data_IF_175307296502
#
_entry.id   IF_175307296502
#
_cell.length_a   1.000
_cell.length_b   1.000
_cell.length_c   1.000
_cell.angle_alpha   90.00
_cell.angle_beta   90.00
_cell.angle_gamma   90.00
#
_symmetry.space_group_name_H-M   'P 1'
#
loop_
_entity.id
_entity.type
_entity.pdbx_description
1 polymer ?
#
# COMPACT_ATOMS: atom_id res chain seq x y z
N UNK A 1 -40.10 29.34 2.56
CA UNK A 1 -38.74 29.07 2.44
C UNK A 1 -38.34 27.73 2.68
N UNK A 2 -37.70 26.78 0.96
CA UNK A 2 -37.20 26.12 1.13
C UNK A 2 -35.78 26.07 1.95
N UNK A 3 -35.40 25.32 2.65
CA UNK A 3 -34.57 24.72 3.76
C UNK A 3 -33.89 23.89 2.92
N UNK A 4 -32.45 24.03 2.41
CA UNK A 4 -31.26 23.65 1.63
C UNK A 4 -30.65 22.79 2.58
N UNK A 5 -31.13 21.08 2.71
CA UNK A 5 -29.93 20.42 3.22
C UNK A 5 -28.91 20.25 2.64
N UNK A 6 -27.64 20.50 3.51
CA UNK A 6 -26.63 20.43 2.81
C UNK A 6 -26.50 18.79 2.58
N UNK A 7 -26.28 18.47 1.14
CA UNK A 7 -25.94 17.40 0.53
C UNK A 7 -24.62 16.93 0.92
N UNK A 8 -24.42 16.05 2.00
CA UNK A 8 -22.99 15.24 2.26
C UNK A 8 -22.56 15.07 0.74
N UNK A 9 -21.63 15.14 0.50
CA UNK A 9 -20.24 14.81 -0.60
C UNK A 9 -20.45 13.71 -0.64
N UNK A 10 -21.55 12.54 -0.91
CA UNK A 10 -21.19 11.27 -1.02
C UNK A 10 -19.63 11.17 -1.44
N UNK A 11 -18.59 10.63 -1.34
CA UNK A 11 -17.87 10.13 -2.25
C UNK A 11 -17.98 8.96 -3.33
N UNK A 12 -17.60 9.65 -4.43
CA UNK A 12 -18.69 8.69 -5.66
C UNK A 12 -17.97 7.56 -5.38
N UNK A 13 -18.63 6.34 -5.28
CA UNK A 13 -18.67 5.04 -5.18
C UNK A 13 -17.45 4.20 -6.00
N UNK A 14 -16.67 4.90 -7.02
CA UNK A 14 -15.31 4.65 -7.07
C UNK A 14 -14.49 4.73 -6.64
N UNK A 15 -14.54 5.28 -5.15
CA UNK A 15 -13.38 5.55 -4.75
C UNK A 15 -13.56 4.47 -3.43
N UNK A 16 -14.50 3.65 -3.20
CA UNK A 16 -14.86 2.89 -2.02
C UNK A 16 -13.39 1.81 -1.98
N UNK A 17 -13.60 1.04 -2.84
CA UNK A 17 -12.39 -0.13 -2.72
C UNK A 17 -11.24 0.61 -2.71
N UNK A 18 -11.01 1.87 -2.88
CA UNK A 18 -9.38 2.13 -2.24
C UNK A 18 -9.16 2.66 -1.04
N UNK A 19 -10.48 3.46 -0.58
CA UNK A 19 -10.81 3.50 0.81
C UNK A 19 -10.96 2.39 1.83
N UNK A 20 -11.31 1.19 1.20
CA UNK A 20 -11.57 0.04 2.12
C UNK A 20 -10.07 -0.65 2.29
N UNK A 21 -9.16 -0.48 1.07
CA UNK A 21 -8.11 -1.34 0.95
C UNK A 21 -7.06 -0.13 1.71
N UNK A 22 -7.39 1.21 2.11
CA UNK A 22 -6.58 2.07 2.85
C UNK A 22 -7.06 1.66 4.60
N UNK A 23 -7.99 1.83 4.72
CA UNK A 23 -9.00 1.94 5.87
C UNK A 23 -7.90 -0.04 6.00
N UNK A 24 -7.64 -1.33 5.40
CA UNK A 24 -7.11 -2.18 5.73
C UNK A 24 -5.97 -2.28 6.52
N UNK A 25 -5.07 -1.19 5.25
CA UNK A 25 -3.60 -1.01 6.11
C UNK A 25 -3.29 -0.17 7.21
N UNK A 26 -4.24 0.79 7.08
CA UNK A 26 -4.12 1.36 8.37
C UNK A 26 -4.53 1.04 9.75
N UNK A 27 -5.33 0.06 9.85
CA UNK A 27 -6.16 -0.81 11.06
C UNK A 27 -5.17 -2.05 10.99
N UNK A 28 -4.11 -2.91 10.29
CA UNK A 28 -2.99 -3.04 10.69
C UNK A 28 -2.00 -2.68 11.44
N UNK A 29 -1.68 -1.41 10.64
CA UNK A 29 -0.35 -0.69 11.75
C UNK A 29 -1.13 0.09 12.71
N UNK A 30 -2.21 -0.01 12.99
CA UNK A 30 -2.79 0.91 14.24
C UNK A 30 -2.99 -0.70 15.42
N UNK A 31 -3.33 -1.77 14.92
CA UNK A 31 -3.07 -3.12 15.87
C UNK A 31 -1.90 -3.70 15.71
N UNK A 32 -0.83 -3.34 14.94
CA UNK A 32 0.37 -3.78 15.26
C UNK A 32 1.06 -2.61 16.38
N UNK A 33 0.71 -1.13 15.99
CA UNK A 33 1.27 -0.20 17.28
C UNK A 33 0.38 -0.26 18.79
N UNK A 34 -0.78 -0.78 19.08
CA UNK A 34 -1.62 -0.59 20.18
C UNK A 34 -0.89 -1.32 20.89
N UNK A 35 0.27 -2.60 21.27
CA UNK A 35 0.75 -3.45 22.28
C UNK A 35 1.48 -2.50 23.44
N UNK A 36 2.17 -1.76 22.59
CA UNK A 36 2.93 -0.73 23.25
C UNK A 36 2.70 0.88 22.85
N UNK A 37 1.45 1.01 23.75
CA UNK A 37 1.31 2.29 24.01
C UNK A 37 1.71 3.64 24.32
N UNK A 38 2.81 3.63 24.74
CA UNK A 38 3.66 4.46 24.77
C UNK A 38 4.66 4.89 23.54
N UNK A 39 5.16 3.56 22.88
CA UNK A 39 5.40 3.95 21.93
C UNK A 39 4.66 3.92 20.24
N UNK A 40 2.92 4.01 20.58
CA UNK A 40 2.39 3.71 19.54
C UNK A 40 2.57 4.64 18.37
N UNK A 41 2.70 6.11 18.27
CA UNK A 41 3.13 6.92 17.37
C UNK A 41 4.41 6.70 16.47
N UNK A 42 5.20 5.76 16.75
CA UNK A 42 6.72 5.36 16.73
C UNK A 42 6.29 4.86 15.77
N UNK A 43 6.17 3.05 16.44
CA UNK A 43 5.41 1.88 16.09
C UNK A 43 4.48 2.28 14.61
N UNK A 44 3.66 2.97 14.88
CA UNK A 44 2.85 3.32 13.93
C UNK A 44 3.02 3.58 12.52
N UNK A 45 4.17 4.90 13.00
CA UNK A 45 4.49 5.55 11.52
C UNK A 45 5.81 4.70 11.17
N UNK A 46 6.38 3.88 11.58
CA UNK A 46 7.36 2.46 11.53
C UNK A 46 6.47 1.90 10.24
N UNK A 47 5.50 1.19 10.64
CA UNK A 47 4.16 0.39 9.62
C UNK A 47 4.24 1.05 8.49
N UNK A 48 3.14 2.34 8.73
CA UNK A 48 2.83 2.71 7.71
C UNK A 48 3.17 3.77 6.72
N UNK A 49 4.17 4.48 7.69
CA UNK A 49 4.97 6.00 6.95
C UNK A 49 5.55 5.14 5.47
N UNK A 50 6.16 3.93 5.21
CA UNK A 50 6.59 3.78 4.12
C UNK A 50 5.68 3.51 2.94
N UNK A 51 4.42 2.93 3.07
CA UNK A 51 2.85 2.63 2.44
C UNK A 51 2.55 3.83 2.29
N UNK A 52 2.33 5.26 3.16
CA UNK A 52 1.93 6.35 2.83
C UNK A 52 2.83 6.95 2.23
N UNK A 53 4.05 6.49 1.87
CA UNK A 53 5.19 7.47 1.22
C UNK A 53 4.84 7.21 -0.58
N UNK A 54 4.78 5.85 -0.60
CA UNK A 54 4.17 5.46 -2.15
C UNK A 54 3.05 5.86 -2.04
N UNK A 55 2.03 5.90 -1.71
CA UNK A 55 0.43 6.19 -2.24
C UNK A 55 0.58 8.05 -2.04
N UNK A 56 1.17 8.47 -1.35
CA UNK A 56 1.27 9.84 -1.53
C UNK A 56 1.65 10.34 -2.63
N UNK A 57 2.97 9.63 -3.04
CA UNK A 57 3.81 10.02 -4.57
C UNK A 57 2.68 9.41 -5.69
N UNK A 58 2.30 8.33 -5.69
CA UNK A 58 1.18 7.68 -6.28
C UNK A 58 0.04 8.63 -6.70
N UNK A 59 -0.54 9.23 -5.57
CA UNK A 59 -1.65 10.32 -5.60
C UNK A 59 -0.68 11.58 -6.24
N UNK A 60 0.08 12.42 -5.96
CA UNK A 60 0.58 13.64 -6.70
C UNK A 60 1.02 13.01 -8.42
N UNK A 61 0.47 12.32 -8.77
CA UNK A 61 0.64 11.71 -10.39
C UNK A 61 -0.72 11.73 -10.82
N UNK A 62 -1.98 12.14 -10.03
CA UNK A 62 -3.20 11.89 -10.45
C UNK A 62 -3.28 10.69 -11.14
N UNK A 63 -3.43 9.18 -10.33
CA UNK A 63 -3.33 7.54 -11.02
C UNK A 63 -5.19 8.15 -11.04
N UNK A 64 -5.56 6.65 -12.01
CA UNK A 64 -6.83 6.53 -12.33
C UNK A 64 -7.23 5.58 -11.08
N UNK A 65 -8.26 5.84 -10.00
CA UNK A 65 -8.80 5.37 -8.88
C UNK A 65 -8.62 3.66 -9.18
N UNK A 66 -8.97 2.72 -9.58
CA UNK A 66 -8.58 1.29 -10.46
C UNK A 66 -6.99 0.91 -9.88
N UNK A 67 -6.26 2.11 -10.39
CA UNK A 67 -4.45 1.87 -10.38
C UNK A 67 -4.50 2.04 -8.46
N UNK A 68 -5.05 2.81 -7.76
CA UNK A 68 -4.25 3.24 -6.94
C UNK A 68 -5.24 2.40 -5.64
N UNK A 69 -6.21 1.92 -6.00
CA UNK A 69 -6.82 0.34 -5.48
C UNK A 69 -5.48 -0.47 -4.99
N UNK A 70 -5.39 -0.76 -6.57
CA UNK A 70 -4.67 -2.13 -6.33
C UNK A 70 -3.12 -2.15 -6.15
N UNK A 71 -2.54 -1.01 -5.55
CA UNK A 71 -1.31 -0.32 -4.79
C UNK A 71 -2.14 -0.71 -3.98
N UNK A 72 -2.82 0.43 -3.63
CA UNK A 72 -3.32 0.32 -1.91
C UNK A 72 -2.97 -1.26 -1.46
N UNK A 73 -4.28 -2.44 -2.47
CA UNK A 73 -4.40 -3.78 -1.81
C UNK A 73 -2.73 -4.70 -2.04
N UNK A 74 -2.10 -4.25 -2.80
CA UNK A 74 -0.62 -4.79 -2.85
C UNK A 74 0.10 -4.51 -1.36
N UNK A 75 0.08 -3.39 -1.22
CA UNK A 75 0.76 -2.77 0.05
C UNK A 75 -0.08 -2.96 1.48
N UNK A 76 -1.27 -3.14 1.86
CA UNK A 76 -1.86 -3.37 2.96
C UNK A 76 -1.56 -5.32 2.70
N UNK A 77 -1.73 -6.19 1.62
CA UNK A 77 -1.28 -7.32 1.52
C UNK A 77 0.10 -8.01 2.02
N UNK A 78 0.65 -7.01 1.44
CA UNK A 78 2.49 -7.04 2.36
C UNK A 78 2.11 -6.80 3.57
N UNK A 79 1.69 -5.60 4.39
CA UNK A 79 2.04 -5.32 5.83
C UNK A 79 1.24 -6.89 6.81
N UNK A 80 -0.32 -7.19 5.65
CA UNK A 80 -0.81 -8.34 6.45
C UNK A 80 0.05 -9.73 6.42
N UNK A 81 0.73 -10.20 5.67
CA UNK A 81 1.84 -11.06 5.46
C UNK A 81 3.28 -10.09 6.51
N UNK A 82 3.77 -9.79 6.76
CA UNK A 82 4.55 -9.48 7.51
C UNK A 82 4.12 -8.99 8.77
N UNK A 83 2.83 -8.46 9.31
CA UNK A 83 2.52 -9.13 10.34
C UNK A 83 2.32 -10.13 10.56
N UNK A 84 1.99 -11.29 9.86
CA UNK A 84 2.12 -13.32 10.49
C UNK A 84 3.66 -13.34 9.99
N UNK A 85 4.11 -12.82 9.25
CA UNK A 85 5.73 -13.13 9.91
C UNK A 85 6.24 -12.50 11.34
N UNK A 86 6.14 -11.87 11.68
CA UNK A 86 6.89 -11.64 12.54
C UNK A 86 6.70 -11.92 14.05
N UNK A 87 5.35 -12.58 13.81
CA UNK A 87 4.86 -13.29 14.68
C UNK A 87 5.69 -14.99 14.66
N UNK A 88 6.26 -15.19 13.98
CA UNK A 88 6.94 -16.22 13.94
C UNK A 88 8.12 -16.22 14.80
N UNK A 89 9.04 -16.98 15.68
CA UNK A 89 9.80 -17.10 16.79
C UNK A 89 11.28 -16.99 16.32
N UNK A 90 11.07 -17.03 14.63
CA UNK A 90 12.55 -17.11 14.42
C UNK A 90 13.35 -16.21 13.41
N UNK A 91 13.02 -15.22 13.96
CA UNK A 91 13.46 -14.14 13.11
C UNK A 91 13.64 -12.45 13.72
N UNK A 92 14.38 -12.05 14.86
CA UNK A 92 15.11 -10.88 15.53
C UNK A 92 15.58 -9.75 14.62
N UNK A 93 15.39 -9.87 13.01
CA UNK A 93 15.51 -9.17 12.58
C UNK A 93 14.60 -8.60 11.14
N UNK A 94 13.48 -9.27 11.59
CA UNK A 94 12.91 -9.46 9.83
C UNK A 94 11.91 -7.97 9.17
N UNK A 95 12.02 -7.04 10.79
CA UNK A 95 11.60 -5.52 10.37
C UNK A 95 12.72 -4.77 9.50
N UNK A 96 13.67 -5.21 9.33
CA UNK A 96 14.96 -4.38 8.07
C UNK A 96 14.14 -4.95 6.98
N UNK A 97 14.27 -6.73 6.83
CA UNK A 97 13.02 -7.02 5.14
C UNK A 97 12.25 -6.08 5.08
N UNK A 98 11.32 -5.95 5.94
CA UNK A 98 10.38 -4.96 5.67
C UNK A 98 10.40 -3.19 4.78
N UNK A 99 11.54 -3.14 5.49
CA UNK A 99 12.36 -1.47 4.76
C UNK A 99 13.04 -1.92 3.57
N UNK A 100 13.43 -2.69 3.89
CA UNK A 100 14.44 -2.76 2.96
C UNK A 100 13.26 -3.23 1.47
N UNK A 101 12.22 -3.41 1.20
CA UNK A 101 11.24 -4.36 0.36
C UNK A 101 10.32 -2.93 -0.65
N UNK A 102 10.45 -1.32 0.39
CA UNK A 102 9.92 -0.29 -0.20
C UNK A 102 10.93 0.20 -1.58
N UNK A 103 11.77 0.14 -1.47
CA UNK A 103 12.34 0.41 -2.80
C UNK A 103 12.25 0.04 -4.35
N UNK A 104 11.96 -1.66 -4.49
CA UNK A 104 10.79 -2.43 -5.03
C UNK A 104 9.70 -1.83 -5.25
N UNK A 105 8.77 -1.91 -4.10
CA UNK A 105 7.49 -1.55 -4.03
C UNK A 105 7.37 -0.49 -5.06
N UNK A 106 8.01 0.45 -4.69
CA UNK A 106 8.45 2.23 -5.28
C UNK A 106 8.24 2.16 -7.07
N UNK A 107 9.62 1.31 -7.41
CA UNK A 107 9.64 1.16 -8.65
C UNK A 107 8.61 0.19 -9.17
N UNK A 108 7.95 -0.84 -8.42
CA UNK A 108 6.67 -1.80 -8.85
C UNK A 108 5.65 -0.46 -9.34
N UNK A 109 5.03 0.00 -8.50
CA UNK A 109 4.09 1.40 -8.83
C UNK A 109 4.43 2.12 -9.22
N UNK A 110 5.85 2.99 -10.04
CA UNK A 110 6.06 3.45 -10.68
C UNK A 110 6.03 2.67 -12.30
N UNK A 111 6.25 1.81 -12.53
CA UNK A 111 5.90 0.89 -13.78
C UNK A 111 4.81 0.93 -14.43
N UNK A 112 3.94 0.64 -12.89
CA UNK A 112 2.22 0.26 -13.08
C UNK A 112 1.92 1.81 -13.46
N UNK A 113 2.08 2.83 -12.84
CA UNK A 113 2.14 3.95 -13.15
C UNK A 113 1.68 4.33 -14.86
N UNK A 114 3.34 4.04 -15.00
CA UNK A 114 3.62 4.38 -16.14
C UNK A 114 2.86 3.67 -17.56
N UNK A 115 2.71 2.00 -17.56
CA UNK A 115 1.80 1.13 -17.93
C UNK A 115 0.68 1.40 -18.21
N UNK A 116 -0.12 1.76 -16.90
CA UNK A 116 -1.38 2.34 -16.85
C UNK A 116 -1.32 3.14 -17.98
N UNK A 117 -0.84 4.81 -17.78
CA UNK A 117 -0.98 5.71 -18.81
C UNK A 117 -0.97 5.64 -20.11
N UNK A 118 -0.52 4.21 -20.51
CA UNK A 118 0.23 3.65 -22.10
C UNK A 118 -1.06 3.02 -22.45
N UNK A 119 -1.01 2.12 -21.69
CA UNK A 119 -1.51 0.65 -22.14
C UNK A 119 -3.09 0.18 -21.12
N UNK A 120 -3.76 0.98 -20.74
CA UNK A 120 -4.70 1.15 -19.78
C UNK A 120 -5.70 1.63 -19.62
N UNK A 121 -5.70 2.51 -20.58
CA UNK A 121 -6.63 4.03 -20.52
C UNK A 121 -7.76 3.88 -20.82
N UNK A 122 -8.73 4.07 -19.72
CA UNK A 122 -10.12 3.28 -19.76
C UNK A 122 -10.50 1.81 -19.19
N UNK A 123 -9.59 1.31 -18.84
CA UNK A 123 -9.55 -0.18 -18.61
C UNK A 123 -9.36 -0.35 -16.87
N UNK A 124 -10.43 0.00 -16.32
CA UNK A 124 -10.09 0.31 -14.51
C UNK A 124 -9.74 -1.33 -14.29
N UNK A 125 -10.25 -2.25 -14.56
CA UNK A 125 -9.68 -3.98 -13.92
C UNK A 125 -8.20 -3.88 -13.89
N UNK A 126 -7.50 -3.69 -15.59
CA UNK A 126 -6.51 -3.99 -16.10
C UNK A 126 -5.53 -2.74 -15.27
N UNK A 127 -5.91 -1.90 -15.30
CA UNK A 127 -5.46 -0.53 -14.33
C UNK A 127 -4.91 -1.02 -12.87
N UNK A 128 -6.07 -1.37 -12.24
CA UNK A 128 -6.12 -2.47 -11.00
C UNK A 128 -4.73 -3.03 -11.04
N UNK A 129 -5.46 -4.20 -11.59
CA UNK A 129 -4.31 -5.63 -11.72
C UNK A 129 -2.62 -5.30 -12.07
N UNK A 130 -2.35 -3.97 -12.77
CA UNK A 130 -0.79 -3.38 -13.02
C UNK A 130 -0.44 -2.65 -11.23
N UNK A 131 -1.10 -2.40 -11.02
CA UNK A 131 -1.22 -1.56 -9.86
C UNK A 131 -0.91 -2.30 -8.82
N UNK A 132 -1.47 -3.45 -8.98
CA UNK A 132 -1.24 -4.78 -7.75
C UNK A 132 -0.01 -5.51 -8.08
N UNK A 133 0.09 -5.94 -9.24
CA UNK A 133 1.12 -6.90 -10.12
C UNK A 133 2.30 -6.52 -9.96
N UNK A 134 2.36 -5.02 -10.31
CA UNK A 134 3.88 -3.94 -10.59
C UNK A 134 4.70 -4.12 -9.16
N UNK A 135 3.52 -3.38 -8.05
CA UNK A 135 3.66 -3.60 -6.28
C UNK A 135 4.41 -4.48 -5.93
N UNK A 136 3.61 -5.99 -6.33
CA UNK A 136 3.84 -7.20 -5.77
C UNK A 136 4.71 -8.17 -6.42
N UNK A 137 5.06 -7.93 -7.57
CA UNK A 137 6.30 -8.07 -8.54
C UNK A 137 7.66 -7.15 -8.04
N UNK A 138 7.54 -5.86 -7.64
CA UNK A 138 8.67 -5.19 -7.08
C UNK A 138 8.62 -5.46 -5.91
N UNK A 139 8.12 -5.91 -4.87
CA UNK A 139 8.35 -6.59 -3.64
C UNK A 139 9.10 -7.84 -3.57
N UNK A 140 8.87 -8.55 -4.68
CA UNK A 140 8.86 -9.87 -4.88
C UNK A 140 10.60 -9.79 -5.06
N UNK A 141 10.56 -9.45 -6.32
CA UNK A 141 11.96 -9.26 -6.92
C UNK A 141 13.47 -8.78 -6.09
N UNK A 142 13.08 -7.43 -5.25
CA UNK A 142 13.59 -6.62 -4.00
C UNK A 142 13.74 -7.81 -2.97
N UNK A 143 13.24 -8.62 -2.69
CA UNK A 143 13.13 -9.30 -1.60
C UNK A 143 14.02 -10.53 -1.70
N UNK A 144 14.03 -10.87 -2.99
CA UNK A 144 14.78 -11.69 -3.73
C UNK A 144 16.31 -11.71 -3.45
N UNK A 145 15.94 -9.70 -3.97
CA UNK A 145 17.71 -9.43 -4.78
C UNK A 145 18.07 -9.27 -2.90
N UNK A 146 17.49 -8.91 -1.85
CA UNK A 146 18.15 -9.23 -0.38
C UNK A 146 18.34 -10.61 -0.36
N UNK A 147 17.78 -11.49 -0.48
CA UNK A 147 18.33 -12.65 0.20
C UNK A 147 19.56 -13.34 -0.90
N UNK A 148 19.46 -13.01 -2.00
CA UNK A 148 21.02 -13.44 -3.21
C UNK A 148 21.89 -12.51 -2.24
N UNK A 149 21.73 -11.41 -1.82
CA UNK A 149 23.06 -10.70 -1.23
C UNK A 149 24.09 -11.40 0.28
N UNK A 150 22.79 -12.16 0.92
CA UNK A 150 23.54 -12.90 1.60
C UNK A 150 24.08 -14.29 1.95
N UNK A 151 24.32 -14.61 0.70
CA UNK A 151 25.18 -15.63 0.35
C UNK A 151 26.56 -15.06 -0.35
#
# INVERSE_FOLDING_TARGET
MPSSSPAVPAAPLKYLPAIAALLWGLSLAAGRALPQWDYFLENFAAYWLPQGLILGLLLATRPAPALFTGVALALAAHLQLFCLWITSPIDSMGWLFYLFDFPGALIGAAIARFLAAHRAAGKPLVSGLLGFGGVALGLLLNFQLVLFSQH
#
